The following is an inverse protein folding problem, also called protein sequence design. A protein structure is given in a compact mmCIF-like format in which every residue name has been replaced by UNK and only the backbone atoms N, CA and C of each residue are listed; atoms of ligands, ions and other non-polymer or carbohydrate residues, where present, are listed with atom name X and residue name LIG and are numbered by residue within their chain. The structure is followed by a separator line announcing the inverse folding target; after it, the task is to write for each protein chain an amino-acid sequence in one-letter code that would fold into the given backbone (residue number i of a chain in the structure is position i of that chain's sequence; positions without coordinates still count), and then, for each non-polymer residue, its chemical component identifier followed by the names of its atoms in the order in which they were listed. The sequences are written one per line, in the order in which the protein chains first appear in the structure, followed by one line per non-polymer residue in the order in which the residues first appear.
data_IF_543722527870
#
_entry.id   IF_543722527870
#
_cell.length_a   1.000
_cell.length_b   1.000
_cell.length_c   1.000
_cell.angle_alpha   90.00
_cell.angle_beta   90.00
_cell.angle_gamma   90.00
#
_symmetry.space_group_name_H-M   'P 1'
#
loop_
_entity.id
_entity.type
_entity.pdbx_description
1 polymer ?
#
# COMPACT_ATOMS: atom_id res chain seq x y z
N UNK A 1 15.73 16.77 9.67
CA UNK A 1 15.70 14.82 10.09
C UNK A 1 17.13 14.10 10.02
N UNK A 2 17.35 13.27 10.99
CA UNK A 2 18.70 12.47 11.08
C UNK A 2 18.26 10.95 10.16
N UNK A 3 19.56 11.10 9.37
CA UNK A 3 19.61 9.82 8.28
C UNK A 3 19.56 8.50 9.07
N UNK A 4 19.09 7.33 9.06
CA UNK A 4 19.58 5.99 9.65
C UNK A 4 19.56 5.14 8.43
N UNK A 5 20.61 4.50 8.06
CA UNK A 5 21.12 3.66 7.64
C UNK A 5 20.69 2.23 7.27
N UNK A 6 19.84 1.33 6.24
CA UNK A 6 19.68 -0.05 6.05
C UNK A 6 20.08 -0.56 7.54
N UNK A 7 20.59 -0.52 7.63
CA UNK A 7 21.69 -1.56 8.61
C UNK A 7 21.49 -1.10 10.14
N UNK A 8 21.27 -0.07 10.26
CA UNK A 8 20.88 0.75 11.50
C UNK A 8 19.18 0.19 12.02
N UNK A 9 18.33 0.59 11.06
CA UNK A 9 17.24 0.32 10.99
C UNK A 9 17.10 -1.16 11.05
N UNK A 10 17.40 -2.12 9.90
CA UNK A 10 17.47 -3.29 10.48
C UNK A 10 18.11 -3.94 11.90
N UNK A 11 18.99 -3.32 12.37
CA UNK A 11 19.14 -3.25 13.57
C UNK A 11 18.00 -3.05 14.84
N UNK A 12 17.84 -2.00 14.93
CA UNK A 12 16.58 -1.45 15.67
C UNK A 12 15.53 -2.40 15.30
N UNK A 13 14.80 -3.32 14.66
CA UNK A 13 14.22 -3.34 14.41
C UNK A 13 14.01 -5.16 15.02
N UNK A 14 15.65 -5.58 14.72
CA UNK A 14 15.90 -6.99 15.26
C UNK A 14 15.93 -6.75 17.05
N UNK A 15 16.46 -5.56 17.66
CA UNK A 15 16.27 -5.07 19.01
C UNK A 15 15.14 -4.98 19.37
N UNK A 16 14.12 -4.98 19.17
CA UNK A 16 13.20 -4.19 19.35
C UNK A 16 11.94 -5.56 19.38
N UNK A 17 12.60 -6.99 18.68
CA UNK A 17 11.58 -8.16 18.93
C UNK A 17 11.11 -8.83 20.19
N UNK A 18 12.18 -8.13 21.01
CA UNK A 18 11.87 -8.55 22.68
C UNK A 18 10.48 -8.02 23.05
N UNK A 19 10.18 -6.98 22.55
CA UNK A 19 9.10 -5.93 23.09
C UNK A 19 7.66 -6.44 21.72
N UNK A 20 8.12 -7.59 21.31
CA UNK A 20 6.43 -7.67 20.11
C UNK A 20 6.86 -7.42 18.56
N UNK A 21 7.70 -6.51 18.56
CA UNK A 21 8.01 -6.41 17.06
C UNK A 21 8.62 -7.23 16.47
N UNK A 22 7.97 -7.22 15.31
CA UNK A 22 7.66 -8.36 13.90
C UNK A 22 8.08 -7.63 12.79
N UNK A 23 8.33 -6.52 12.56
CA UNK A 23 8.88 -6.22 10.98
C UNK A 23 9.32 -4.40 11.05
N UNK A 24 9.43 -4.37 10.09
CA UNK A 24 9.36 -3.05 9.49
C UNK A 24 7.98 -2.80 8.36
N UNK A 25 7.56 -1.46 9.09
CA UNK A 25 6.73 -0.59 8.46
C UNK A 25 6.98 0.52 7.37
N UNK A 26 7.63 0.59 5.75
CA UNK A 26 7.54 1.51 5.63
C UNK A 26 6.13 2.27 5.04
N UNK A 27 6.53 3.51 5.43
CA UNK A 27 5.23 4.66 5.17
C UNK A 27 5.60 6.04 5.38
N UNK A 28 4.53 7.28 5.00
CA UNK A 28 5.38 8.60 5.27
C UNK A 28 6.70 8.99 4.54
N UNK A 29 6.39 9.81 3.26
CA UNK A 29 5.15 10.36 2.88
C UNK A 29 4.91 9.16 1.86
N UNK A 30 5.57 8.45 0.65
CA UNK A 30 5.20 7.59 -0.33
C UNK A 30 6.81 7.10 -0.83
N UNK A 31 6.61 6.02 0.57
CA UNK A 31 8.05 5.14 0.60
C UNK A 31 8.50 5.20 -0.57
N UNK A 32 7.69 4.14 -1.94
CA UNK A 32 8.34 3.85 -3.33
C UNK A 32 8.89 5.22 -4.07
N UNK A 33 8.88 6.36 -3.60
CA UNK A 33 10.33 7.21 -4.12
C UNK A 33 11.29 6.63 -3.49
N UNK A 34 11.70 6.30 -2.56
CA UNK A 34 12.60 5.89 -2.08
C UNK A 34 13.33 4.20 -2.23
N UNK A 35 12.63 3.65 -3.10
CA UNK A 35 12.88 1.95 -3.29
C UNK A 35 13.73 1.63 -3.04
N UNK A 36 14.82 1.98 -3.08
CA UNK A 36 16.03 1.24 -2.88
C UNK A 36 16.73 0.87 -1.53
N UNK A 37 16.21 2.50 -0.50
CA UNK A 37 16.35 2.36 0.74
C UNK A 37 15.35 1.27 1.37
N UNK A 38 14.30 1.28 0.98
CA UNK A 38 13.33 -0.51 1.11
C UNK A 38 14.37 -0.87 0.61
N UNK A 39 14.20 -1.59 -0.74
CA UNK A 39 15.03 -2.84 -0.97
C UNK A 39 16.09 -3.76 -0.07
N UNK A 40 16.62 -2.75 0.07
CA UNK A 40 18.13 -2.30 0.61
C UNK A 40 18.07 -2.78 2.17
N UNK A 41 17.03 -2.25 2.94
CA UNK A 41 16.61 -2.67 4.57
C UNK A 41 15.86 -3.85 4.08
N UNK A 42 14.89 -3.96 3.74
CA UNK A 42 14.08 -5.15 3.63
C UNK A 42 14.52 -6.51 3.27
N UNK A 43 15.90 -6.23 2.65
CA UNK A 43 16.44 -7.45 2.52
C UNK A 43 17.32 -8.18 3.59
N UNK A 44 17.76 -6.82 5.07
CA UNK A 44 18.17 -7.25 5.78
C UNK A 44 17.34 -7.46 7.28
N UNK A 45 16.22 -6.89 6.95
CA UNK A 45 15.07 -6.94 7.92
C UNK A 45 14.46 -8.94 7.72
N UNK A 46 14.51 -9.48 6.41
CA UNK A 46 14.20 -10.73 5.75
C UNK A 46 15.79 -11.86 6.10
N UNK A 47 16.75 -11.19 6.66
CA UNK A 47 17.91 -12.09 7.12
C UNK A 47 17.78 -12.06 8.37
N UNK A 48 17.08 -11.21 9.35
CA UNK A 48 16.68 -11.46 10.88
C UNK A 48 15.63 -12.06 10.81
N UNK A 49 14.64 -12.31 9.79
CA UNK A 49 13.60 -13.72 10.12
C UNK A 49 12.64 -13.05 10.48
N UNK A 50 12.11 -11.08 10.10
CA UNK A 50 11.08 -10.10 10.54
C UNK A 50 11.09 -9.99 8.97
N UNK A 51 9.40 -9.43 9.36
CA UNK A 51 8.66 -9.16 8.05
C UNK A 51 8.75 -7.72 7.70
N UNK A 52 8.34 -6.96 6.25
CA UNK A 52 8.63 -6.03 5.89
C UNK A 52 6.70 -5.80 5.26
N UNK A 53 6.43 -4.21 5.71
CA UNK A 53 5.17 -4.03 5.22
C UNK A 53 5.17 -2.71 4.12
N UNK A 54 4.82 -2.40 3.19
CA UNK A 54 4.64 -1.03 2.86
C UNK A 54 3.35 -0.38 2.84
N UNK A 55 3.00 0.70 3.11
CA UNK A 55 1.65 1.84 3.10
C UNK A 55 1.97 2.69 2.24
N UNK A 56 1.39 2.86 0.55
CA UNK A 56 1.50 3.52 -0.35
C UNK A 56 0.82 3.89 -1.23
N UNK A 57 0.71 4.64 -1.96
CA UNK A 57 -0.68 5.12 -3.01
C UNK A 57 -0.57 4.45 -4.30
N UNK A 58 0.50 3.71 -4.41
CA UNK A 58 0.76 2.70 -5.15
C UNK A 58 0.76 3.29 -6.87
N UNK A 59 1.26 4.61 -6.68
CA UNK A 59 1.66 5.47 -8.37
C UNK A 59 2.99 5.37 -8.31
N UNK A 60 3.56 4.13 -8.52
CA UNK A 60 4.90 4.01 -8.96
C UNK A 60 5.01 2.97 -10.18
N UNK A 61 5.85 2.95 -10.81
CA UNK A 61 5.54 1.35 -12.49
C UNK A 61 5.84 0.19 -11.80
N UNK A 62 5.49 -0.46 -12.89
CA UNK A 62 5.91 -2.20 -12.49
C UNK A 62 7.39 -3.10 -11.94
N UNK A 63 8.31 -1.91 -12.60
CA UNK A 63 9.70 -1.91 -13.10
C UNK A 63 10.10 -1.65 -11.13
N UNK A 64 9.64 -0.80 -10.13
CA UNK A 64 9.85 -0.35 -9.13
C UNK A 64 9.11 -1.60 -7.96
N UNK A 65 8.17 -2.50 -8.96
CA UNK A 65 7.30 -3.40 -7.68
C UNK A 65 8.47 -4.39 -7.80
N UNK A 66 8.75 -4.93 -8.90
CA UNK A 66 9.21 -6.17 -9.30
C UNK A 66 10.69 -6.05 -8.87
N UNK A 67 11.46 -4.63 -8.36
CA UNK A 67 12.14 -4.82 -7.70
C UNK A 67 12.39 -5.00 -6.30
N UNK A 68 11.54 -4.62 -5.80
CA UNK A 68 11.12 -4.09 -4.32
C UNK A 68 9.86 -5.94 -3.88
N UNK A 69 9.30 -6.62 -4.48
CA UNK A 69 8.67 -7.29 -4.25
C UNK A 69 9.56 -8.51 -4.08
N UNK A 70 10.63 -9.01 -3.99
CA UNK A 70 11.01 -10.31 -3.69
C UNK A 70 10.87 -10.08 -1.74
N UNK A 71 10.66 -9.00 -1.25
CA UNK A 71 11.60 -8.57 0.13
C UNK A 71 10.04 -8.24 1.00
N UNK A 72 9.10 -8.03 0.35
CA UNK A 72 7.95 -7.25 1.18
C UNK A 72 6.75 -8.86 1.19
N UNK A 73 6.24 -8.39 2.11
CA UNK A 73 5.43 -9.42 2.68
C UNK A 73 4.26 -9.17 2.77
N UNK A 74 3.83 -8.17 2.92
CA UNK A 74 2.74 -7.35 2.75
C UNK A 74 2.46 -5.45 2.36
N UNK A 75 1.45 -5.18 1.75
CA UNK A 75 0.66 -3.70 1.15
C UNK A 75 -0.46 -3.71 1.30
N UNK A 76 -0.11 -2.23 2.35
CA UNK A 76 -1.86 -1.53 2.50
C UNK A 76 -1.68 -0.42 1.40
N UNK A 77 -2.72 -0.54 0.28
CA UNK A 77 -2.29 0.62 -1.38
C UNK A 77 -3.56 1.25 -0.92
N UNK A 78 -3.46 2.45 -1.14
CA UNK A 78 -4.79 3.49 -1.27
C UNK A 78 -5.11 3.52 -2.53
N UNK A 79 -6.38 2.93 -3.34
CA UNK A 79 -7.13 3.12 -3.96
C UNK A 79 -7.93 4.42 -3.87
N UNK A 80 -7.45 5.50 -4.08
CA UNK A 80 -8.37 6.98 -3.73
C UNK A 80 -9.45 6.93 -4.10
N UNK A 81 -10.32 6.42 -5.03
CA UNK A 81 -11.14 6.44 -5.87
C UNK A 81 -11.43 5.39 -7.09
N UNK A 82 -12.56 5.73 -8.04
CA UNK A 82 -12.60 4.83 -8.97
C UNK A 82 -13.36 5.73 -10.84
N UNK A 83 -13.05 6.42 -10.55
CA UNK A 83 -13.04 7.46 -11.80
C UNK A 83 -11.60 8.09 -12.01
N UNK A 84 -11.32 7.65 -13.46
CA UNK A 84 -10.51 9.52 -14.17
C UNK A 84 -10.38 10.87 -14.10
N UNK A 85 -11.58 11.07 -13.47
CA UNK A 85 -11.66 12.71 -13.20
C UNK A 85 -11.65 12.63 -11.68
N UNK A 86 -12.01 11.75 -10.88
CA UNK A 86 -11.35 11.93 -9.52
C UNK A 86 -9.70 11.93 -9.61
N UNK A 87 -9.04 11.16 -10.02
CA UNK A 87 -7.68 10.84 -9.87
C UNK A 87 -6.95 11.31 -10.62
N UNK A 88 -7.56 12.21 -11.90
CA UNK A 88 -6.26 13.51 -12.82
C UNK A 88 -7.09 14.64 -12.54
N UNK A 89 -7.67 14.81 -12.36
CA UNK A 89 -8.12 16.26 -12.00
C UNK A 89 -8.41 16.59 -10.58
N UNK A 90 -8.87 15.90 -9.37
CA UNK A 90 -8.59 16.46 -8.34
C UNK A 90 -7.74 15.57 -7.45
N UNK A 91 -6.87 14.87 -8.14
CA UNK A 91 -5.65 14.04 -6.89
C UNK A 91 -4.29 14.28 -8.17
N UNK A 92 -4.15 14.72 -8.97
CA UNK A 92 -3.36 15.07 -9.77
C UNK A 92 -2.41 13.40 -9.96
N UNK A 93 -3.32 12.59 -9.83
CA UNK A 93 -2.58 11.17 -10.26
C UNK A 93 -2.88 10.28 -11.71
N UNK A 94 -2.69 8.70 -11.35
CA UNK A 94 -3.40 8.06 -12.64
C UNK A 94 -3.64 7.07 -12.26
N UNK A 95 -5.26 6.81 -12.18
CA UNK A 95 -5.71 5.11 -12.10
C UNK A 95 -5.30 4.57 -12.43
N UNK A 96 -4.98 4.55 -13.80
CA UNK A 96 -4.62 3.24 -14.76
C UNK A 96 -3.27 2.41 -14.22
N UNK A 97 -2.08 3.57 -13.49
CA UNK A 97 -1.19 3.37 -13.32
C UNK A 97 -1.22 2.25 -11.58
N UNK A 98 -2.11 2.76 -10.58
CA UNK A 98 -2.41 2.77 -9.72
C UNK A 98 -3.07 0.95 -9.37
N UNK A 99 -3.81 1.15 -10.44
CA UNK A 99 -4.71 -0.28 -10.87
C UNK A 99 -3.59 -1.52 -11.41
N UNK A 100 -2.95 -0.73 -12.43
CA UNK A 100 -1.74 -1.88 -13.07
C UNK A 100 -1.10 -2.08 -11.72
N UNK A 101 -0.22 -1.36 -10.43
CA UNK A 101 0.55 -1.67 -9.40
C UNK A 101 -0.46 -2.84 -8.72
N UNK A 102 -1.50 -2.43 -8.60
CA UNK A 102 -2.43 -3.43 -7.53
C UNK A 102 -2.32 -4.47 -7.66
N UNK A 103 -2.76 -5.05 -9.37
CA UNK A 103 -2.83 -5.84 -10.06
C UNK A 103 -2.02 -7.01 -10.16
N UNK A 104 -0.77 -6.20 -9.73
CA UNK A 104 0.89 -7.15 -10.11
C UNK A 104 0.99 -7.39 -8.32
N UNK A 105 0.94 -6.75 -7.92
CA UNK A 105 1.28 -6.85 -5.62
C UNK A 105 0.16 -7.77 -5.35
N UNK A 106 -0.50 -8.00 -5.93
CA UNK A 106 -1.78 -9.28 -5.10
C UNK A 106 -1.06 -10.93 -5.68
N UNK A 107 0.18 -10.61 -6.45
CA UNK A 107 0.61 -12.08 -6.92
C UNK A 107 2.14 -12.15 -6.35
N UNK A 108 2.33 -11.32 -5.73
CA UNK A 108 3.83 -11.03 -4.58
C UNK A 108 3.65 -11.64 -3.25
N UNK A 109 2.34 -10.77 -2.75
CA UNK A 109 2.45 -10.19 -1.15
C UNK A 109 1.08 -10.27 -0.87
N UNK A 110 0.55 -10.42 0.47
CA UNK A 110 -0.51 -10.37 1.02
C UNK A 110 -0.74 -8.44 0.72
N UNK A 111 -2.21 -7.71 0.17
CA UNK A 111 -2.79 -6.85 -0.37
C UNK A 111 -3.99 -6.77 0.42
N UNK A 112 -3.83 -5.65 1.23
CA UNK A 112 -5.14 -4.56 1.43
C UNK A 112 -5.16 -3.14 1.03
N UNK A 113 -6.43 -2.92 0.83
CA UNK A 113 -6.78 -2.09 -0.02
C UNK A 113 -7.61 -0.37 0.80
N UNK A 114 -6.91 0.84 1.29
CA UNK A 114 -7.67 1.63 2.05
C UNK A 114 -8.31 3.12 0.97
N UNK A 115 -9.63 3.19 0.99
CA UNK A 115 -10.05 4.26 0.39
C UNK A 115 -10.90 5.49 0.95
N UNK A 116 -10.12 6.85 1.49
CA UNK A 116 -10.90 7.35 2.06
C UNK A 116 -12.21 8.48 1.22
N UNK A 117 -12.74 7.79 1.90
CA UNK A 117 -14.46 9.03 0.76
C UNK A 117 -14.54 10.29 1.29
N UNK A 118 -14.74 10.96 0.21
CA UNK A 118 -14.68 12.23 0.13
C UNK A 118 -16.10 12.52 -0.61
N UNK A 119 -16.65 13.23 0.60
CA UNK A 119 -18.25 13.93 -0.06
C UNK A 119 -18.12 14.49 -0.92
N UNK A 120 -19.26 14.09 -2.24
CA UNK A 120 -18.78 14.67 -3.21
C UNK A 120 -18.01 14.34 -4.23
N UNK A 121 -17.58 13.87 -4.00
CA UNK A 121 -15.95 13.59 -5.33
C UNK A 121 -16.21 11.71 -5.45
N UNK A 122 -16.22 11.12 -4.40
CA UNK A 122 -15.90 9.69 -4.73
C UNK A 122 -16.59 9.09 -3.72
N UNK A 123 -17.96 9.42 -3.04
CA UNK A 123 -18.78 8.73 -2.47
C UNK A 123 -20.26 8.20 -3.64
N UNK A 124 -20.76 8.15 -4.61
CA UNK A 124 -21.52 7.63 -5.46
C UNK A 124 -20.99 6.10 -4.81
N UNK A 125 -22.72 5.89 -4.94
CA UNK A 125 -22.81 4.19 -5.30
C UNK A 125 -22.34 3.08 -6.39
N UNK A 126 -23.02 4.14 -7.47
CA UNK A 126 -22.11 3.48 -8.77
C UNK A 126 -20.78 2.77 -8.84
N UNK A 127 -19.95 4.38 -8.42
CA UNK A 127 -17.98 4.10 -7.81
C UNK A 127 -17.93 3.07 -7.29
N UNK A 128 -18.47 3.37 -5.75
CA UNK A 128 -18.40 2.08 -4.95
C UNK A 128 -18.10 0.43 -5.36
N UNK A 129 -19.45 0.89 -6.24
CA UNK A 129 -19.68 -0.89 -6.71
C UNK A 129 -18.91 -1.47 -7.74
N UNK A 130 -18.79 -0.37 -8.89
CA UNK A 130 -17.41 -0.41 -9.53
C UNK A 130 -16.49 -1.03 -9.21
N UNK A 131 -15.89 -0.13 -8.27
CA UNK A 131 -14.38 -0.40 -7.42
C UNK A 131 -14.31 -1.77 -7.36
N UNK A 132 -15.46 -2.10 -6.18
CA UNK A 132 -15.52 -3.53 -5.07
C UNK A 132 -16.22 -4.62 -6.20
N UNK A 133 -16.31 -4.25 -7.21
CA UNK A 133 -16.49 -5.43 -8.89
C UNK A 133 -14.87 -5.75 -8.81
N UNK A 134 -14.50 -4.54 -9.29
CA UNK A 134 -12.88 -4.66 -10.08
C UNK A 134 -11.75 -5.52 -9.20
N UNK A 135 -11.96 -5.28 -7.37
CA UNK A 135 -11.32 -5.75 -6.45
C UNK A 135 -11.61 -6.92 -6.67
N UNK A 136 -12.77 -8.02 -6.72
CA UNK A 136 -13.25 -8.93 -6.56
C UNK A 136 -12.83 -10.06 -8.03
N UNK A 137 -12.82 -9.41 -9.30
CA UNK A 137 -12.18 -9.72 -10.21
C UNK A 137 -10.27 -10.28 -10.20
N UNK A 138 -9.74 -9.61 -9.26
CA UNK A 138 -8.15 -9.93 -9.26
C UNK A 138 -8.23 -11.09 -8.84
N UNK A 139 -6.54 -11.81 -9.49
CA UNK A 139 -6.28 -12.71 -9.30
C UNK A 139 -5.26 -12.60 -7.91
N UNK A 140 -5.19 -13.53 -6.99
CA UNK A 140 -4.79 -13.36 -6.16
C UNK A 140 -3.52 -14.70 -5.63
N UNK A 141 -2.20 -15.38 -5.38
CA UNK A 141 -1.81 -16.04 -5.39
C UNK A 141 -2.49 -17.43 -4.65
N UNK A 142 -3.20 -16.46 -3.83
CA UNK A 142 -3.76 -18.00 -2.80
C UNK A 142 -5.20 -17.51 -3.12
N UNK A 143 -5.81 -17.40 -4.21
CA UNK A 143 -7.31 -17.34 -4.41
C UNK A 143 -7.64 -16.54 -5.12
N UNK A 144 -9.05 -15.27 -4.74
CA UNK A 144 -9.85 -14.43 -5.90
C UNK A 144 -9.76 -13.26 -4.84
N UNK A 145 -9.96 -11.96 -5.40
CA UNK A 145 -9.98 -10.46 -4.91
C UNK A 145 -10.80 -9.91 -4.07
N UNK A 146 -11.92 -11.46 -3.55
CA UNK A 146 -12.67 -11.49 -2.93
C UNK A 146 -12.52 -11.18 -1.39
N UNK A 147 -11.31 -12.45 -1.17
CA UNK A 147 -10.59 -12.01 -0.15
C UNK A 147 -9.60 -10.79 0.02
N UNK A 148 -9.54 -9.92 -0.51
CA UNK A 148 -8.70 -8.75 -0.57
C UNK A 148 -9.41 -7.64 0.60
N UNK A 149 -8.73 -7.68 1.82
CA UNK A 149 -9.43 -6.47 2.45
C UNK A 149 -9.84 -5.11 2.00
N UNK A 150 -10.85 -4.27 2.04
CA UNK A 150 -10.84 -2.72 1.71
C UNK A 150 -11.40 -2.20 2.78
N UNK A 151 -10.39 -1.16 3.26
CA UNK A 151 -10.81 -0.17 4.32
C UNK A 151 -11.15 1.18 3.88
N UNK A 152 -12.30 1.31 4.47
CA UNK A 152 -13.53 2.72 4.21
C UNK A 152 -12.81 3.07 5.15
N UNK A 153 -12.86 4.54 4.69
CA UNK A 153 -12.20 5.70 5.68
C UNK A 153 -13.08 6.94 5.49
N UNK A 154 -13.77 7.56 6.50
CA UNK A 154 -14.40 8.76 5.87
C UNK A 154 -13.85 10.00 7.07
N UNK A 155 -14.25 11.19 6.44
CA UNK A 155 -13.78 12.48 7.24
C UNK A 155 -15.21 13.21 7.66
N UNK A 156 -15.69 12.88 9.32
CA UNK A 156 -16.65 13.24 9.81
C UNK A 156 -16.71 15.19 9.53
N UNK A 157 -17.97 15.37 9.52
CA UNK A 157 -18.43 17.11 9.09
C UNK A 157 -17.34 17.33 9.99
N UNK A 158 -17.21 17.33 11.53
CA UNK A 158 -16.22 18.04 11.93
C UNK A 158 -13.94 17.87 11.68
N UNK A 159 -14.03 17.13 10.56
CA UNK A 159 -12.78 17.25 9.69
C UNK A 159 -12.16 15.81 10.74
N UNK A 160 -12.62 14.93 11.55
CA UNK A 160 -12.09 13.87 12.05
C UNK A 160 -12.13 12.97 11.21
N UNK A 161 -11.42 11.84 10.94
CA UNK A 161 -11.31 10.55 10.76
C UNK A 161 -11.56 9.88 11.21
N UNK A 162 -12.79 8.87 10.86
CA UNK A 162 -13.54 7.95 11.46
C UNK A 162 -13.13 6.24 10.65
N UNK A 163 -12.92 5.86 11.43
CA UNK A 163 -12.35 4.03 10.71
C UNK A 163 -13.72 3.43 10.79
#
# INVERSE_FOLDING_TARGET
AEYISPEELAGIAAQTRSRGNIGVAFTYNEPLIGREYIRDTAKLVHEEGMYNVIVSNGTASLEVLEEIAPYIDAMNIDLKGFTDHYYNDVLGGDRAMTMAFIKEAVKHCHVELTTLIVPGENDSEDEIREMCSWIASLTTDSGTGKDIPLHIVTISPDGRIIK
#
